data_IF_451747789281
#
_entry.id   IF_451747789281
#
_cell.length_a   1.000
_cell.length_b   1.000
_cell.length_c   1.000
_cell.angle_alpha   90.00
_cell.angle_beta   90.00
_cell.angle_gamma   90.00
#
_symmetry.space_group_name_H-M   'P 1'
#
loop_
_entity.id
_entity.type
_entity.pdbx_description
1 polymer ?
#
# COMPACT_ATOMS: atom_id res chain seq x y z
N UNK A 1 20.08 22.84 10.38
CA UNK A 1 20.75 21.17 10.24
C UNK A 1 19.29 21.14 11.20
N UNK A 2 18.61 20.42 10.50
CA UNK A 2 17.20 19.71 11.09
C UNK A 2 17.44 18.57 12.45
N UNK A 3 17.56 18.42 13.17
CA UNK A 3 17.62 17.40 14.16
C UNK A 3 16.84 16.23 13.07
N UNK A 4 17.74 14.85 13.25
CA UNK A 4 17.22 13.48 12.27
C UNK A 4 16.28 13.21 13.51
N UNK A 5 15.32 13.13 12.41
CA UNK A 5 14.44 12.07 13.55
C UNK A 5 14.80 10.67 14.09
N UNK A 6 14.80 10.60 15.53
CA UNK A 6 15.91 9.14 15.86
C UNK A 6 15.09 8.27 15.42
N UNK A 7 13.22 7.81 14.94
CA UNK A 7 12.64 6.96 14.96
C UNK A 7 11.82 7.44 14.37
N UNK A 8 11.22 6.45 13.20
CA UNK A 8 9.99 6.69 12.12
C UNK A 8 9.10 5.47 12.54
N UNK A 9 7.71 6.15 12.91
CA UNK A 9 6.89 4.82 13.12
C UNK A 9 5.84 4.75 12.35
N UNK A 10 5.79 3.53 11.57
CA UNK A 10 4.54 3.16 10.35
C UNK A 10 3.57 2.49 10.95
N UNK A 11 2.00 2.54 10.82
CA UNK A 11 1.08 2.15 11.28
C UNK A 11 0.47 1.49 10.05
N UNK A 12 0.82 0.18 9.88
CA UNK A 12 -0.34 -1.04 9.01
C UNK A 12 -1.56 -1.23 9.52
N UNK A 13 -2.75 -0.96 8.75
CA UNK A 13 -3.91 -1.14 8.84
C UNK A 13 -4.28 -2.54 9.33
N UNK A 14 -4.27 -2.96 7.80
CA UNK A 14 -4.65 -4.47 7.73
C UNK A 14 -3.34 -5.18 6.54
N UNK A 15 -3.58 -6.29 6.57
CA UNK A 15 -2.52 -7.18 5.80
C UNK A 15 -3.55 -6.60 4.05
N UNK A 16 -4.71 -6.77 3.70
CA UNK A 16 -5.46 -5.72 3.29
C UNK A 16 -6.70 -5.16 3.06
N UNK A 17 -6.44 -3.88 2.47
CA UNK A 17 -7.58 -3.28 2.71
C UNK A 17 -9.38 -3.92 2.12
N UNK A 18 -9.69 -4.07 3.16
CA UNK A 18 -11.14 -4.41 3.12
C UNK A 18 -11.14 -5.82 3.81
N UNK A 19 -10.19 -6.40 4.75
CA UNK A 19 -10.10 -7.35 5.57
C UNK A 19 -10.55 -7.05 6.90
N UNK A 20 -10.46 -6.11 6.96
CA UNK A 20 -11.09 -5.50 8.65
C UNK A 20 -9.50 -5.21 9.37
N UNK A 21 -10.01 -4.82 10.08
CA UNK A 21 -9.44 -4.63 12.16
C UNK A 21 -9.77 -4.52 13.24
N UNK A 22 -9.74 -5.04 14.12
CA UNK A 22 -10.35 -4.58 15.23
C UNK A 22 -10.25 -2.95 15.94
N UNK A 23 -10.66 -2.00 16.12
CA UNK A 23 -10.88 -0.95 16.35
C UNK A 23 -9.91 -0.35 17.63
N UNK A 24 -9.82 -1.14 18.34
CA UNK A 24 -8.93 -1.61 19.42
C UNK A 24 -7.41 -1.46 19.64
N UNK A 25 -7.25 -2.42 18.39
CA UNK A 25 -6.12 -2.20 17.85
C UNK A 25 -5.57 -1.24 16.83
N UNK A 26 -6.37 -0.40 15.74
CA UNK A 26 -6.11 1.01 15.24
C UNK A 26 -5.65 1.70 15.88
N UNK A 27 -6.73 1.76 17.85
CA UNK A 27 -6.99 3.34 18.34
C UNK A 27 -5.27 3.00 19.52
N UNK A 28 -5.26 1.72 19.62
CA UNK A 28 -3.74 1.59 20.08
C UNK A 28 -2.22 1.83 19.58
N UNK A 29 -2.41 1.69 18.43
CA UNK A 29 -1.60 2.13 16.88
C UNK A 29 -1.56 3.42 16.76
N UNK A 30 -3.05 4.43 16.81
CA UNK A 30 -2.82 5.80 17.49
C UNK A 30 -1.83 6.21 18.01
N UNK A 31 -2.15 5.76 19.43
CA UNK A 31 -1.49 5.94 20.14
C UNK A 31 -0.20 6.38 20.72
N UNK A 32 0.72 5.49 19.59
CA UNK A 32 1.97 5.49 19.29
C UNK A 32 2.32 6.58 18.23
N UNK A 33 1.62 7.35 17.98
CA UNK A 33 1.70 8.36 17.27
C UNK A 33 2.75 8.48 15.82
N UNK A 34 1.83 6.85 15.01
CA UNK A 34 2.64 7.34 13.89
C UNK A 34 2.60 8.55 13.21
N UNK A 35 3.82 7.91 12.06
CA UNK A 35 4.15 9.35 11.59
C UNK A 35 3.43 9.17 9.90
N UNK A 36 2.68 7.17 9.52
CA UNK A 36 2.19 6.84 8.28
C UNK A 36 1.35 5.98 8.73
N UNK A 37 0.12 6.15 8.40
CA UNK A 37 -0.80 5.29 8.00
C UNK A 37 -0.99 4.53 6.45
N UNK A 38 -0.01 3.32 6.63
CA UNK A 38 -0.31 2.33 5.53
C UNK A 38 -1.44 1.64 5.14
N UNK A 39 -1.88 1.01 3.79
CA UNK A 39 -2.47 -0.28 3.64
C UNK A 39 -1.74 -0.88 2.72
N UNK A 40 -1.75 -1.91 2.03
CA UNK A 40 -1.99 -2.57 1.13
C UNK A 40 -3.39 -2.82 0.30
N UNK A 41 -3.65 -2.70 -0.49
CA UNK A 41 -5.02 -3.42 -0.93
C UNK A 41 -5.30 -4.05 -2.25
N UNK A 42 -3.89 -4.60 -2.31
CA UNK A 42 -3.34 -5.58 -3.79
C UNK A 42 -3.24 -6.95 -2.62
N UNK A 43 -2.99 -8.48 -3.99
CA UNK A 43 -2.69 -9.39 -3.79
C UNK A 43 -2.60 -10.13 -5.28
N UNK A 44 -1.84 -10.86 -5.74
CA UNK A 44 -1.79 -11.76 -7.04
C UNK A 44 -2.28 -12.83 -6.61
N UNK A 45 -2.35 -13.43 -5.53
CA UNK A 45 -3.19 -14.65 -4.91
C UNK A 45 -4.22 -14.88 -5.47
N UNK A 46 -5.12 -14.29 -5.18
CA UNK A 46 -6.64 -14.36 -6.36
C UNK A 46 -6.58 -14.94 -7.69
N UNK A 47 -5.12 -14.79 -8.51
CA UNK A 47 -5.32 -14.78 -9.60
C UNK A 47 -5.85 -13.56 -10.56
N UNK A 48 -5.88 -14.17 -11.78
CA UNK A 48 -5.77 -12.84 -12.80
C UNK A 48 -6.94 -12.40 -13.01
N UNK A 49 -8.19 -13.01 -13.28
CA UNK A 49 -9.59 -12.82 -13.11
C UNK A 49 -9.97 -11.40 -13.07
N UNK A 50 -9.67 -10.65 -11.43
CA UNK A 50 -9.77 -9.59 -10.73
C UNK A 50 -9.07 -8.52 -11.61
N UNK A 51 -7.80 -8.54 -12.29
CA UNK A 51 -7.38 -7.74 -12.90
C UNK A 51 -7.96 -7.49 -14.00
N UNK A 52 -8.49 -8.80 -14.78
CA UNK A 52 -8.52 -8.44 -16.27
C UNK A 52 -10.50 -8.30 -16.29
N UNK A 53 -10.42 -8.43 -15.45
CA UNK A 53 -12.36 -7.70 -15.45
C UNK A 53 -12.39 -6.78 -14.76
N UNK A 54 -11.13 -5.81 -14.18
CA UNK A 54 -11.44 -4.50 -13.74
C UNK A 54 -12.28 -4.45 -12.56
N UNK A 55 -12.45 -5.75 -11.71
CA UNK A 55 -12.95 -6.12 -10.59
C UNK A 55 -12.10 -5.90 -9.30
N UNK A 56 -12.51 -5.13 -8.03
CA UNK A 56 -11.75 -5.41 -6.62
C UNK A 56 -12.36 -6.51 -6.40
N UNK A 57 -11.46 -7.55 -5.42
CA UNK A 57 -11.67 -9.05 -4.73
C UNK A 57 -12.09 -8.67 -3.49
N UNK A 58 -11.94 -7.40 -2.46
CA UNK A 58 -12.01 -7.34 -1.60
C UNK A 58 -14.02 -6.56 -2.07
N UNK A 59 -14.57 -6.84 -0.53
CA UNK A 59 -16.07 -6.15 -0.63
C UNK A 59 -15.88 -4.54 -0.25
N UNK A 60 -16.54 -4.11 -1.48
CA UNK A 60 -16.68 -2.48 -1.22
C UNK A 60 -16.94 -1.88 -0.02
N UNK A 61 -18.07 -2.62 1.17
CA UNK A 61 -18.41 -2.01 2.53
C UNK A 61 -16.90 -2.46 3.22
N UNK A 62 -16.36 -3.52 3.19
CA UNK A 62 -15.01 -3.87 4.27
C UNK A 62 -14.48 -2.42 3.96
N UNK A 63 -14.07 -2.13 2.99
CA UNK A 63 -13.02 -1.03 1.60
C UNK A 63 -13.35 0.14 2.71
N UNK A 64 -14.70 0.13 2.39
CA UNK A 64 -15.15 1.70 2.76
C UNK A 64 -15.04 1.67 4.50
N UNK A 65 -15.27 0.82 5.25
CA UNK A 65 -15.19 0.80 6.64
C UNK A 65 -14.08 1.05 7.17
N UNK A 66 -12.69 0.23 6.58
CA UNK A 66 -11.20 0.21 6.72
C UNK A 66 -10.84 2.00 6.39
N UNK A 67 -10.94 2.14 5.06
CA UNK A 67 -10.73 3.89 4.67
C UNK A 67 -11.31 4.68 5.07
N UNK A 68 -12.97 4.48 6.33
CA UNK A 68 -13.44 5.64 6.82
C UNK A 68 -12.03 5.76 8.29
N UNK A 69 -11.79 4.58 8.93
CA UNK A 69 -11.60 5.14 10.14
C UNK A 69 -9.69 5.47 9.88
N UNK A 70 -9.35 4.82 8.70
CA UNK A 70 -7.84 5.35 8.32
C UNK A 70 -7.74 7.22 7.83
N UNK A 71 -8.68 7.29 7.04
CA UNK A 71 -9.01 8.63 6.67
C UNK A 71 -9.63 9.87 7.83
N UNK A 72 -10.33 9.43 8.31
CA UNK A 72 -10.49 10.06 9.66
C UNK A 72 -9.78 10.78 11.04
N UNK A 73 -9.11 9.25 11.33
CA UNK A 73 -7.57 9.45 12.10
C UNK A 73 -6.86 10.36 11.49
N UNK A 74 -6.36 9.84 10.08
CA UNK A 74 -5.15 10.01 9.44
C UNK A 74 -5.05 11.69 9.10
N UNK A 75 -6.37 12.51 8.42
CA UNK A 75 -6.71 13.97 8.22
C UNK A 75 -6.33 14.61 9.50
N UNK A 76 -7.12 14.25 10.11
CA UNK A 76 -7.49 14.94 11.52
C UNK A 76 -6.71 15.45 12.48
N UNK A 77 -5.70 14.25 12.15
CA UNK A 77 -4.48 14.33 13.05
C UNK A 77 -3.39 14.57 12.21
N UNK A 78 -3.35 15.25 11.32
CA UNK A 78 -2.05 15.46 10.26
C UNK A 78 -1.19 14.30 9.91
N UNK A 79 -1.97 12.71 9.63
CA UNK A 79 -0.66 11.90 9.34
C UNK A 79 -1.02 11.56 8.10
N UNK A 80 0.26 11.18 7.09
CA UNK A 80 -0.04 10.51 5.86
C UNK A 80 -1.11 9.38 5.88
N UNK A 81 -1.74 9.16 4.66
CA UNK A 81 -2.37 8.13 4.86
C UNK A 81 -2.36 7.38 3.26
N UNK A 82 -1.33 6.35 3.11
CA UNK A 82 -0.68 6.18 1.63
C UNK A 82 -1.53 4.24 1.38
N UNK A 83 -1.91 4.17 0.28
CA UNK A 83 -3.25 3.03 0.02
C UNK A 83 -2.16 3.50 -1.57
N UNK A 84 -1.76 1.56 -1.44
CA UNK A 84 -1.49 0.97 -2.43
C UNK A 84 -2.06 -0.31 -3.27
N UNK A 85 -1.36 -0.51 -4.71
CA UNK A 85 -2.27 -1.21 -5.67
C UNK A 85 -3.91 -1.68 -5.09
N UNK A 86 -4.48 -0.15 -5.28
CA UNK A 86 -5.56 -0.26 -5.11
C UNK A 86 -6.77 -0.86 -5.40
N UNK A 87 -7.75 -0.98 -4.63
CA UNK A 87 -9.34 -2.23 -5.09
C UNK A 87 -8.43 -3.49 -6.25
N UNK A 88 -7.29 -4.02 -5.25
CA UNK A 88 -6.89 -5.28 -5.63
C UNK A 88 -5.76 -5.85 -6.70
N UNK A 89 -5.90 -5.04 -7.98
CA UNK A 89 -4.93 -5.57 -9.02
C UNK A 89 -4.03 -4.11 -9.09
N UNK A 90 -4.77 -3.06 -8.93
CA UNK A 90 -4.55 -1.91 -8.85
C UNK A 90 -4.37 -0.97 -10.54
N UNK A 91 -4.72 -1.49 -11.42
CA UNK A 91 -5.33 -0.67 -13.32
C UNK A 91 -6.29 0.10 -12.20
N UNK A 92 -6.49 1.18 -13.49
CA UNK A 92 -7.67 2.33 -13.55
C UNK A 92 -8.50 1.77 -13.14
N UNK A 93 -9.57 1.06 -13.68
CA UNK A 93 -11.00 0.64 -12.80
C UNK A 93 -10.90 0.31 -11.29
N UNK A 94 -9.77 -0.10 -11.27
CA UNK A 94 -9.44 -0.56 -9.50
C UNK A 94 -9.25 1.05 -8.81
N UNK A 95 -8.18 1.37 -9.16
CA UNK A 95 -8.19 2.64 -8.91
C UNK A 95 -9.06 3.59 -8.99
N UNK A 96 -10.11 4.14 -9.47
CA UNK A 96 -11.45 5.16 -9.65
C UNK A 96 -12.35 4.37 -9.21
N UNK A 97 -12.52 3.13 -8.45
CA UNK A 97 -13.52 2.66 -7.89
C UNK A 97 -12.66 3.12 -6.45
N UNK A 98 -11.81 2.66 -6.10
CA UNK A 98 -11.26 2.95 -4.40
C UNK A 98 -11.72 4.59 -4.51
N UNK A 99 -11.12 5.36 -5.49
CA UNK A 99 -11.24 6.95 -5.66
C UNK A 99 -12.66 7.28 -5.09
N UNK A 100 -13.64 6.74 -5.98
CA UNK A 100 -14.78 7.07 -5.53
C UNK A 100 -15.51 6.79 -3.83
N UNK A 101 -15.04 5.80 -3.46
CA UNK A 101 -14.87 5.45 -1.80
C UNK A 101 -14.10 6.34 -1.07
N UNK A 102 -13.23 7.02 -1.15
CA UNK A 102 -12.82 7.91 -0.67
C UNK A 102 -13.23 9.13 -0.87
N UNK A 103 -13.59 9.68 -1.83
CA UNK A 103 -14.47 10.95 -1.89
C UNK A 103 -16.08 10.47 -1.33
N UNK A 104 -16.46 9.44 -1.19
CA UNK A 104 -17.90 9.69 -0.47
C UNK A 104 -17.77 9.58 1.14
N UNK A 105 -16.50 8.76 1.44
CA UNK A 105 -16.13 9.01 2.77
C UNK A 105 -15.68 10.33 3.61
N UNK A 106 -15.20 11.22 2.58
CA UNK A 106 -14.94 12.30 2.75
C UNK A 106 -15.70 13.69 3.14
N UNK A 107 -17.07 13.47 1.91
CA UNK A 107 -18.53 14.18 2.41
C UNK A 107 -19.08 13.74 3.29
N UNK A 108 -19.60 12.57 3.31
CA UNK A 108 -20.60 12.10 4.70
C UNK A 108 -18.80 12.22 6.40
N UNK A 109 -17.73 12.17 6.12
CA UNK A 109 -17.16 12.55 7.70
C UNK A 109 -17.01 13.89 7.25
N UNK A 110 -17.14 14.96 6.53
CA UNK A 110 -16.97 16.64 5.60
C UNK A 110 -15.05 16.40 6.46
N UNK A 111 -14.33 15.62 5.58
CA UNK A 111 -13.07 16.01 5.71
C UNK A 111 -12.66 16.37 4.09
N UNK A 112 -11.32 17.69 4.79
CA UNK A 112 -10.78 18.11 3.44
C UNK A 112 -9.36 17.78 3.55
N UNK A 113 -9.00 17.36 2.41
CA UNK A 113 -7.12 17.09 2.14
C UNK A 113 -7.13 17.40 0.50
N UNK A 114 -5.63 17.02 0.37
CA UNK A 114 -5.29 16.94 -0.43
C UNK A 114 -5.17 15.39 -1.05
N UNK A 115 -5.68 15.07 -2.32
CA UNK A 115 -5.39 13.37 -2.45
C UNK A 115 -4.46 13.20 -3.94
N UNK A 116 -3.69 12.81 -3.80
CA UNK A 116 -2.84 12.24 -4.63
C UNK A 116 -3.26 11.03 -5.72
N UNK A 117 -3.46 10.43 -6.85
CA UNK A 117 -4.04 10.23 -7.32
C UNK A 117 -2.45 9.30 -8.08
N UNK A 118 -2.15 7.80 -8.28
CA UNK A 118 -1.33 7.59 -8.83
C UNK A 118 -1.58 6.43 -9.86
N UNK A 119 -1.76 6.73 -10.93
CA UNK A 119 -2.28 5.38 -12.19
C UNK A 119 -0.63 4.60 -12.21
N UNK A 120 -1.44 3.51 -12.52
CA UNK A 120 0.24 2.41 -13.01
C UNK A 120 -0.16 2.01 -14.66
N UNK A 121 -1.46 2.26 -15.22
CA UNK A 121 -1.53 1.84 -16.38
C UNK A 121 -0.72 2.47 -17.45
N UNK A 122 -0.22 1.00 -18.26
CA UNK A 122 0.95 1.61 -19.35
C UNK A 122 0.22 1.53 -20.65
N UNK A 123 0.12 2.25 -21.76
CA UNK A 123 -0.25 2.51 -22.95
C UNK A 123 0.15 0.75 -23.78
N UNK A 124 -0.68 0.33 -24.28
CA UNK A 124 -0.47 -1.26 -25.54
C UNK A 124 0.85 -0.48 -26.00
N UNK A 125 0.44 0.56 -26.58
CA UNK A 125 1.49 1.37 -27.85
C UNK A 125 2.71 1.38 -27.45
N UNK A 126 3.04 1.82 -26.29
CA UNK A 126 4.22 2.40 -25.38
C UNK A 126 4.94 0.66 -25.24
N UNK A 127 4.18 -0.07 -24.78
CA UNK A 127 4.80 -1.60 -24.95
C UNK A 127 4.51 -2.68 -26.10
N UNK A 128 4.16 -2.11 -27.10
CA UNK A 128 4.21 -2.64 -27.91
C UNK A 128 6.15 -2.03 -28.93
N UNK A 129 5.93 -0.71 -29.18
CA UNK A 129 7.46 -0.01 -29.28
C UNK A 129 8.60 -0.47 -28.59
N UNK A 130 8.30 -0.91 -27.35
CA UNK A 130 9.63 -1.49 -26.42
C UNK A 130 9.78 -3.03 -27.18
N UNK A 131 8.79 -3.53 -26.65
CA UNK A 131 8.66 -4.97 -27.72
C UNK A 131 9.33 -5.09 -28.72
N UNK A 132 8.69 -4.70 -30.05
CA UNK A 132 9.70 -3.99 -31.47
C UNK A 132 11.13 -3.71 -31.51
N UNK A 133 11.32 -3.22 -30.26
CA UNK A 133 12.47 -2.93 -30.00
C UNK A 133 14.26 -3.83 -29.15
N UNK A 134 13.27 -5.15 -28.72
CA UNK A 134 13.80 -6.08 -27.79
C UNK A 134 14.15 -5.35 -26.48
N UNK A 135 13.33 -4.51 -26.47
CA UNK A 135 14.14 -3.84 -24.94
C UNK A 135 13.18 -4.55 -23.93
N UNK A 136 12.03 -5.28 -24.46
CA UNK A 136 11.45 -5.92 -23.16
C UNK A 136 12.35 -7.66 -22.76
N UNK A 137 12.75 -7.81 -21.50
CA UNK A 137 13.07 -9.19 -21.03
C UNK A 137 12.20 -9.62 -20.47
N UNK A 138 11.91 -11.04 -20.50
CA UNK A 138 11.31 -11.72 -19.70
C UNK A 138 11.64 -11.78 -18.20
N UNK A 139 10.89 -12.17 -17.25
CA UNK A 139 11.00 -12.76 -15.82
C UNK A 139 11.77 -14.12 -16.12
N UNK A 140 12.79 -14.54 -15.06
CA UNK A 140 12.80 -15.83 -15.32
C UNK A 140 11.68 -16.67 -15.52
N UNK A 141 11.77 -17.86 -16.19
CA UNK A 141 10.52 -18.86 -16.03
C UNK A 141 9.41 -18.70 -16.53
N UNK A 142 8.99 -17.60 -17.21
CA UNK A 142 7.87 -17.03 -17.96
C UNK A 142 8.28 -16.99 -19.65
N UNK A 143 7.14 -17.23 -20.78
CA UNK A 143 7.69 -16.87 -21.80
C UNK A 143 8.06 -15.29 -21.93
N UNK A 144 8.35 -15.34 -23.29
CA UNK A 144 8.31 -13.92 -24.15
C UNK A 144 7.55 -13.28 -24.10
N UNK A 145 6.93 -11.88 -24.04
CA UNK A 145 6.08 -11.55 -24.40
C UNK A 145 5.88 -11.17 -26.10
N UNK A 146 4.51 -11.77 -26.35
CA UNK A 146 4.26 -11.14 -28.12
C UNK A 146 3.55 -10.39 -28.53
N UNK A 147 3.42 -9.87 -29.54
CA UNK A 147 2.22 -9.05 -30.03
C UNK A 147 0.73 -9.25 -29.76
N UNK A 148 0.87 -10.82 -29.88
CA UNK A 148 -0.76 -11.40 -29.85
C UNK A 148 -0.71 -11.73 -28.14
N UNK A 149 -0.46 -11.39 -27.14
CA UNK A 149 -0.01 -11.52 -25.57
C UNK A 149 -0.63 -10.29 -25.17
N UNK A 150 0.16 -9.25 -26.27
CA UNK A 150 -0.31 -7.66 -25.62
C UNK A 150 -1.61 -7.21 -26.72
N UNK A 151 -2.22 -7.48 -27.10
CA UNK A 151 -3.67 -7.32 -27.94
C UNK A 151 -4.78 -7.96 -27.01
N UNK A 152 -4.20 -9.53 -26.81
CA UNK A 152 -5.24 -9.88 -25.65
C UNK A 152 -5.54 -9.40 -24.67
N UNK A 153 -4.38 -8.28 -23.99
CA UNK A 153 -4.06 -7.89 -22.90
C UNK A 153 -5.48 -6.77 -22.87
N UNK A 154 -6.31 -7.00 -21.59
CA UNK A 154 -7.01 -5.74 -21.09
C UNK A 154 -6.43 -4.94 -20.05
N UNK A 155 -5.87 -4.86 -19.38
CA UNK A 155 -5.14 -4.22 -18.89
C UNK A 155 -3.25 -4.39 -18.57
N UNK A 156 -2.52 -3.32 -18.76
CA UNK A 156 -1.44 -3.42 -18.34
C UNK A 156 -1.15 -2.38 -17.64
N UNK A 157 -0.37 -3.05 -16.34
CA UNK A 157 0.20 -1.52 -14.94
C UNK A 157 1.73 -2.11 -14.75
N UNK A 158 2.72 -1.41 -14.89
CA UNK A 158 3.66 -1.12 -14.32
C UNK A 158 3.85 -0.97 -12.67
N UNK A 159 4.83 -2.05 -11.96
CA UNK A 159 4.63 -1.92 -10.54
C UNK A 159 5.39 -0.94 -10.52
N UNK A 160 5.29 0.26 -9.46
CA UNK A 160 5.89 1.23 -9.09
C UNK A 160 6.60 0.88 -7.85
N UNK A 161 7.77 1.59 -7.91
CA UNK A 161 8.70 1.47 -6.58
C UNK A 161 8.08 2.91 -5.29
N UNK A 162 9.21 3.28 -4.85
CA UNK A 162 8.71 4.16 -3.98
C UNK A 162 8.56 5.72 -3.72
N UNK A 163 8.79 6.08 -5.61
CA UNK A 163 9.33 7.77 -5.91
C UNK A 163 8.19 7.71 -6.34
N UNK A 164 7.29 7.53 -7.01
CA UNK A 164 5.83 8.23 -7.62
C UNK A 164 5.14 8.56 -6.11
N UNK A 165 5.31 7.51 -5.27
CA UNK A 165 4.31 8.11 -4.13
C UNK A 165 5.57 8.92 -3.33
N UNK A 166 6.59 9.11 -3.03
CA UNK A 166 7.23 10.12 -2.65
C UNK A 166 7.20 11.55 -3.35
N UNK A 167 6.92 11.58 -4.89
CA UNK A 167 6.47 12.36 -5.09
C UNK A 167 5.40 13.12 -5.03
N UNK A 168 3.79 12.78 -4.61
CA UNK A 168 2.98 12.89 -4.43
C UNK A 168 3.40 13.51 -2.89
N UNK A 169 3.41 13.11 -2.38
CA UNK A 169 3.58 13.64 -0.60
C UNK A 169 4.53 14.81 -0.64
N UNK A 170 5.23 15.00 -1.56
CA UNK A 170 6.22 16.29 -1.53
C UNK A 170 5.50 17.67 -2.30
N UNK A 171 4.21 16.76 -2.77
CA UNK A 171 3.72 17.66 -3.58
C UNK A 171 2.72 18.26 -2.49
N UNK A 172 2.66 18.26 -1.33
CA UNK A 172 1.55 17.79 -0.04
C UNK A 172 0.55 16.87 -0.04
N UNK A 173 0.52 16.24 -0.40
CA UNK A 173 -0.90 15.10 -0.75
C UNK A 173 -1.05 14.58 0.80
N UNK A 174 -1.88 14.71 1.48
CA UNK A 174 -2.04 14.03 2.58
C UNK A 174 -2.93 12.52 2.60
N UNK A 175 -3.50 12.23 1.74
CA UNK A 175 -3.67 11.51 1.53
C UNK A 175 -3.18 10.85 -0.37
N UNK A 176 -2.47 9.24 0.08
CA UNK A 176 -1.85 8.68 -1.80
C UNK A 176 -2.80 7.75 -1.49
N UNK A 177 -3.47 7.51 -3.25
CA UNK A 177 -3.84 6.31 -3.80
C UNK A 177 -3.30 5.75 -4.42
N UNK A 178 -2.49 4.98 -4.60
CA UNK A 178 -1.43 4.22 -5.52
C UNK A 178 -2.31 2.88 -6.23
N UNK A 179 -2.51 3.28 -7.72
CA UNK A 179 -2.61 1.72 -8.40
C UNK A 179 -1.00 0.64 -7.95
N UNK A 180 -1.19 -0.14 -9.36
CA UNK A 180 -0.19 -1.30 -9.10
C UNK A 180 1.07 -0.71 -8.81
N UNK A 181 1.75 -0.92 -7.45
CA UNK A 181 3.19 -0.94 -6.82
C UNK A 181 3.31 -1.90 -5.78
N UNK A 182 4.96 -2.27 -5.49
CA UNK A 182 5.50 -3.10 -4.89
C UNK A 182 5.01 -2.87 -3.38
N UNK A 183 4.64 -3.75 -2.72
CA UNK A 183 3.65 -3.93 -1.67
C UNK A 183 4.64 -2.99 -0.53
N UNK A 184 5.61 -3.30 -0.39
CA UNK A 184 6.49 -2.17 0.63
C UNK A 184 6.91 -0.92 0.88
N UNK A 185 6.48 -0.20 -0.41
CA UNK A 185 6.61 0.58 -1.19
C UNK A 185 5.72 2.08 -0.76
N UNK A 186 4.43 1.12 -0.19
CA UNK A 186 3.49 1.97 0.55
C UNK A 186 3.82 2.51 1.79
N UNK A 187 4.95 1.96 2.72
CA UNK A 187 5.19 1.79 3.91
C UNK A 187 6.45 2.25 3.87
N UNK A 188 7.48 2.06 2.72
CA UNK A 188 8.98 2.69 2.70
C UNK A 188 8.99 4.12 2.22
N UNK A 189 8.12 4.70 1.48
CA UNK A 189 8.08 5.74 0.93
C UNK A 189 8.78 7.24 1.55
N UNK A 190 7.79 7.39 2.73
CA UNK A 190 8.23 8.10 3.65
C UNK A 190 8.94 8.27 4.55
N UNK A 191 9.50 7.10 4.78
CA UNK A 191 10.59 6.99 6.23
C UNK A 191 11.81 7.05 5.32
N UNK A 192 12.23 6.53 3.61
CA UNK A 192 13.22 6.91 2.57
C UNK A 192 13.09 8.23 2.61
N UNK A 193 11.96 8.84 1.70
CA UNK A 193 12.32 10.08 1.94
C UNK A 193 12.63 11.31 2.97
N UNK A 194 12.69 10.82 4.10
CA UNK A 194 12.76 11.43 5.48
C UNK A 194 14.27 11.55 5.87
N UNK A 195 15.23 10.40 4.93
CA UNK A 195 16.35 9.56 4.61
C UNK A 195 16.65 8.54 5.97
N UNK A 196 15.83 7.70 6.14
CA UNK A 196 16.48 6.55 6.82
C UNK A 196 16.86 5.77 5.60
N UNK A 197 17.36 4.64 6.28
CA UNK A 197 17.65 3.28 5.08
C UNK A 197 16.77 2.66 4.62
N UNK A 198 17.17 2.79 3.34
CA UNK A 198 16.52 2.14 2.38
C UNK A 198 15.60 1.02 2.10
N UNK A 199 17.03 0.05 2.53
CA UNK A 199 16.85 -1.27 2.78
C UNK A 199 16.13 -1.98 4.02
N UNK A 200 16.31 -1.11 5.54
CA UNK A 200 16.03 -1.33 5.98
C UNK A 200 13.77 -1.31 6.06
N UNK A 201 13.61 0.61 5.54
CA UNK A 201 12.84 0.92 5.52
C UNK A 201 11.84 -0.50 4.81
N UNK A 202 12.56 -1.06 3.45
CA UNK A 202 11.96 -1.83 1.90
C UNK A 202 11.33 -2.86 3.43
N UNK A 203 12.52 -3.60 4.20
CA UNK A 203 12.59 -4.95 4.78
C UNK A 203 11.32 -4.24 5.38
N UNK A 204 11.37 -3.86 6.82
CA UNK A 204 10.26 -3.75 7.76
C UNK A 204 8.60 -3.73 7.06
N UNK A 205 9.08 -2.84 5.65
CA UNK A 205 7.64 -2.72 4.74
C UNK A 205 7.27 -3.73 4.32
N UNK A 206 7.89 -4.60 3.96
CA UNK A 206 7.95 -6.23 3.43
C UNK A 206 6.77 -7.07 4.55
N UNK A 207 7.40 -6.69 5.58
CA UNK A 207 6.62 -7.33 6.77
C UNK A 207 5.84 -6.91 7.07
N UNK A 208 5.24 -5.31 6.99
CA UNK A 208 3.97 -4.43 7.48
C UNK A 208 3.49 -4.76 6.32
N UNK A 209 2.92 -5.15 5.30
CA UNK A 209 2.10 -5.38 3.84
C UNK A 209 1.21 -6.37 4.52
N UNK A 210 1.67 -7.67 4.94
CA UNK A 210 1.27 -8.51 5.93
C UNK A 210 0.26 -8.72 6.88
N UNK A 211 1.00 -6.76 7.81
CA UNK A 211 0.38 -6.50 9.03
C UNK A 211 0.68 -7.84 9.90
N UNK A 212 -0.55 -7.93 10.91
CA UNK A 212 -0.91 -9.17 11.53
C UNK A 212 -0.67 -10.97 11.12
N UNK A 213 -0.60 -10.63 10.20
CA UNK A 213 -0.56 -12.27 9.43
C UNK A 213 1.06 -12.48 9.67
N UNK A 214 2.19 -11.53 10.10
CA UNK A 214 3.48 -12.13 10.52
C UNK A 214 3.20 -11.83 11.97
N UNK A 215 2.36 -12.02 12.43
CA UNK A 215 2.73 -12.82 14.34
C UNK A 215 2.15 -13.74 14.56
N UNK A 216 2.21 -14.20 15.49
CA UNK A 216 1.59 -15.84 15.92
C UNK A 216 0.91 -15.39 17.11
N UNK A 217 -0.62 -15.80 17.17
CA UNK A 217 -1.19 -16.41 16.07
C UNK A 217 -1.20 -15.74 14.42
N UNK A 218 -1.50 -15.92 13.93
CA UNK A 218 -1.86 -14.58 12.34
C UNK A 218 -2.73 -14.48 11.92
N UNK A 219 -2.55 -12.85 12.01
CA UNK A 219 -4.40 -12.64 11.02
C UNK A 219 -4.26 -11.26 10.15
N UNK A 220 -4.72 -11.76 9.10
CA UNK A 220 -5.02 -10.57 7.83
C UNK A 220 -6.26 -9.57 8.31
N UNK A 221 -6.91 -9.61 9.84
CA UNK A 221 -7.43 -8.70 10.00
C UNK A 221 -7.39 -7.80 11.27
N UNK A 222 -5.71 -7.80 11.32
CA UNK A 222 -5.90 -6.70 12.52
C UNK A 222 -4.08 -5.74 12.27
N UNK A 223 -4.17 -5.13 13.26
CA UNK A 223 -2.98 -4.12 12.85
C UNK A 223 -1.40 -4.17 13.22
N UNK A 224 -0.57 -3.64 12.59
CA UNK A 224 1.11 -4.06 13.14
C UNK A 224 1.47 -2.49 13.41
N UNK A 225 2.01 -2.02 13.65
CA UNK A 225 2.74 -1.29 13.68
C UNK A 225 4.71 -1.63 13.55
N UNK A 226 5.61 -0.87 12.76
CA UNK A 226 6.75 -0.94 12.74
C UNK A 226 7.39 0.56 13.08
N UNK A 227 8.66 0.43 13.93
CA UNK A 227 9.56 1.47 14.59
C UNK A 227 10.70 1.23 14.21
N UNK A 228 11.05 2.53 12.57
CA UNK A 228 12.60 2.15 11.94
C UNK A 228 13.26 3.04 12.72
N UNK A 229 14.70 2.70 12.71
CA UNK A 229 15.69 3.61 13.61
C UNK A 229 17.06 3.64 12.60
N UNK A 230 17.97 3.79 13.02
CA UNK A 230 19.16 4.59 12.30
C UNK A 230 19.82 3.19 11.57
N UNK A 231 19.63 1.84 12.11
CA UNK A 231 20.47 0.74 12.09
C UNK A 231 19.54 -0.51 12.25
N UNK A 232 18.42 -0.26 12.40
CA UNK A 232 16.97 -1.52 13.03
C UNK A 232 16.02 -1.21 12.76
N UNK A 233 14.86 -1.94 12.81
CA UNK A 233 13.38 -1.85 13.29
C UNK A 233 13.04 -3.13 14.45
N UNK A 234 11.82 -2.09 14.60
CA UNK A 234 11.01 -2.75 15.54
C UNK A 234 9.73 -2.94 14.91
N UNK A 235 8.91 -4.66 15.40
CA UNK A 235 8.00 -5.03 15.02
C UNK A 235 7.04 -5.17 15.92
N UNK A 236 5.44 -4.21 16.52
CA UNK A 236 4.80 -4.12 17.22
C UNK A 236 3.78 -5.19 17.12
N UNK A 237 2.82 -6.07 17.57
CA UNK A 237 1.80 -6.68 17.85
C UNK A 237 0.58 -5.35 18.52
N UNK A 238 -0.80 -4.67 18.12
CA UNK A 238 -1.41 -4.14 18.74
C UNK A 238 -2.39 -3.97 19.18
N UNK A 239 -2.30 -6.26 19.54
CA UNK A 239 -2.98 -6.58 19.85
C UNK A 239 -2.23 -7.70 20.81
N UNK A 240 -3.22 -7.59 21.90
CA UNK A 240 -1.94 -8.34 22.77
C UNK A 240 -2.17 -10.17 23.03
N UNK A 241 -2.98 -10.27 22.31
CA UNK A 241 -3.13 -11.72 21.85
C UNK A 241 -2.44 -12.64 20.80
N UNK A 242 -1.51 -11.47 20.52
CA UNK A 242 -0.39 -11.71 19.32
C UNK A 242 0.77 -11.56 19.63
N UNK A 243 1.79 -12.05 18.94
CA UNK A 243 3.35 -11.67 19.42
C UNK A 243 4.03 -12.09 17.96
N UNK A 244 4.97 -11.21 17.29
CA UNK A 244 5.98 -11.25 16.37
C UNK A 244 6.99 -11.86 17.15
N UNK A 245 7.46 -12.78 16.31
CA UNK A 245 8.75 -13.87 16.69
C UNK A 245 9.85 -13.75 15.36
N UNK A 246 11.11 -14.15 15.63
CA UNK A 246 11.88 -14.54 14.82
C UNK A 246 11.14 -15.24 13.27
N UNK A 247 10.71 -16.31 13.99
CA UNK A 247 9.57 -17.58 13.27
C UNK A 247 8.86 -17.39 12.08
N UNK A 248 7.89 -16.23 13.18
CA UNK A 248 6.65 -15.55 12.41
C UNK A 248 6.92 -14.51 11.19
N UNK A 249 7.81 -14.05 11.67
CA UNK A 249 8.67 -12.89 10.31
C UNK A 249 9.61 -13.60 9.34
N UNK A 250 10.23 -14.66 9.61
CA UNK A 250 11.35 -14.98 8.46
C UNK A 250 10.10 -15.18 6.99
#
# INVERSE_FOLDING_TARGET
MTSREKEFRVLSATAILGYGFPEKSFRAGLARKPHLIGADAGSTDPGPYYFGAGKAFTNRSGVKRDLRFMLREGVRRGIPVVIGTAGGSGARPHVDWCEAIIREIAREEKLAFTLGIIYADIPKERVRKHLRKGEIVPLAYVPPLTEKMLDDSLHIVAQMGVEPIQEALRRGCQVVLAGRCYDPAVFAALPVMRGFDEGLALHMGKILECAAIAATPGSGADCALGVLRGDSFILETLNPARTFTPESTA
#
